data_IF_683724959828
#
_entry.id   IF_683724959828
#
_cell.length_a   1.000
_cell.length_b   1.000
_cell.length_c   1.000
_cell.angle_alpha   90.00
_cell.angle_beta   90.00
_cell.angle_gamma   90.00
#
_symmetry.space_group_name_H-M   'P 1'
#
loop_
_entity.id
_entity.type
_entity.pdbx_description
1 polymer ?
#
# COMPACT_ATOMS: atom_id res chain seq x y z
N UNK A 1 -7.40 -28.48 52.78
CA UNK A 1 -6.01 -28.04 54.02
C UNK A 1 -5.44 -27.35 53.98
N UNK A 2 -5.38 -26.18 54.46
CA UNK A 2 -4.51 -24.55 54.38
C UNK A 2 -2.46 -25.53 55.24
N UNK A 3 -2.15 -24.75 53.95
CA UNK A 3 -0.49 -24.94 55.03
C UNK A 3 -0.30 -25.07 56.76
N UNK A 4 -1.70 -24.31 57.16
CA UNK A 4 -1.66 -24.50 59.29
C UNK A 4 -2.23 -25.83 58.71
N UNK A 5 -2.76 -26.39 58.68
CA UNK A 5 -3.77 -28.12 58.68
C UNK A 5 -2.28 -29.05 58.49
N UNK A 6 -1.91 -28.64 57.42
CA UNK A 6 -0.55 -29.74 56.97
C UNK A 6 0.40 -29.63 58.46
N UNK A 7 0.71 -28.95 58.37
CA UNK A 7 1.39 -28.81 60.31
C UNK A 7 0.74 -29.58 61.11
N UNK A 8 -0.54 -29.40 61.73
CA UNK A 8 -0.81 -29.76 62.37
C UNK A 8 -1.12 -31.05 62.28
N UNK A 9 -1.31 -32.04 61.05
CA UNK A 9 -1.45 -33.46 60.62
C UNK A 9 0.05 -33.78 60.88
N UNK A 10 0.99 -33.50 60.37
CA UNK A 10 2.66 -33.86 60.83
C UNK A 10 2.88 -34.08 62.23
N UNK A 11 2.29 -33.14 62.71
CA UNK A 11 2.43 -33.31 64.31
C UNK A 11 1.98 -34.08 64.77
N UNK A 12 0.66 -34.73 64.66
CA UNK A 12 -0.25 -35.40 65.28
C UNK A 12 0.04 -36.84 64.61
N UNK A 13 0.75 -36.81 63.31
CA UNK A 13 1.07 -38.71 62.92
C UNK A 13 2.33 -38.49 63.48
N UNK A 14 3.56 -37.62 63.89
CA UNK A 14 4.30 -37.69 64.51
C UNK A 14 4.43 -38.22 65.87
N UNK A 15 3.01 -37.97 66.24
CA UNK A 15 3.11 -38.06 67.68
C UNK A 15 2.28 -39.45 67.85
N UNK A 16 1.29 -39.11 67.21
CA UNK A 16 0.23 -40.89 67.50
C UNK A 16 0.53 -41.99 66.80
N UNK A 17 1.36 -41.73 65.40
CA UNK A 17 1.51 -42.69 64.23
C UNK A 17 0.30 -42.50 63.32
N UNK A 18 -1.04 -42.34 63.40
CA UNK A 18 -1.87 -42.90 63.04
C UNK A 18 -2.95 -41.40 63.00
N UNK A 19 -3.54 -40.89 62.20
CA UNK A 19 -4.60 -39.91 62.00
C UNK A 19 -6.07 -39.91 61.10
N UNK A 20 -7.08 -40.32 61.89
CA UNK A 20 -8.04 -40.33 61.10
C UNK A 20 -8.68 -38.54 60.35
N UNK A 21 -8.24 -39.14 58.85
CA UNK A 21 -9.43 -37.95 57.64
C UNK A 21 -10.31 -38.12 57.17
N UNK A 22 -11.45 -37.60 58.02
CA UNK A 22 -12.74 -37.23 57.02
C UNK A 22 -12.58 -37.31 55.52
N UNK A 23 -12.98 -37.99 54.10
CA UNK A 23 -13.09 -37.78 52.71
C UNK A 23 -14.44 -37.81 52.72
N UNK A 24 -15.34 -36.37 52.47
CA UNK A 24 -16.30 -36.52 52.24
C UNK A 24 -17.34 -36.90 53.41
N UNK A 25 -17.79 -38.26 53.61
CA UNK A 25 -18.39 -38.58 54.93
C UNK A 25 -18.36 -39.73 55.57
N UNK A 26 -16.73 -40.48 54.84
CA UNK A 26 -16.11 -41.57 55.39
C UNK A 26 -14.93 -41.50 56.27
N UNK A 27 -14.56 -41.75 57.22
CA UNK A 27 -13.38 -41.70 58.00
C UNK A 27 -12.37 -42.63 57.95
N UNK A 28 -11.31 -42.17 57.15
CA UNK A 28 -10.18 -43.48 56.86
C UNK A 28 -8.95 -42.86 57.87
N UNK A 29 -8.24 -43.83 57.91
CA UNK A 29 -7.13 -43.79 58.63
C UNK A 29 -5.80 -43.63 57.97
N UNK A 30 -5.07 -42.47 58.16
CA UNK A 30 -3.72 -42.23 57.90
C UNK A 30 -2.86 -42.61 58.40
N UNK A 31 -1.72 -43.26 57.92
CA UNK A 31 -0.52 -43.78 58.80
C UNK A 31 0.62 -43.08 58.65
N UNK A 32 1.72 -42.87 59.18
CA UNK A 32 3.37 -42.33 59.32
C UNK A 32 3.56 -42.29 57.73
N UNK A 33 3.39 -43.73 57.60
CA UNK A 33 4.06 -44.86 56.16
C UNK A 33 3.53 -44.28 55.13
N UNK A 34 2.30 -43.56 54.99
CA UNK A 34 1.80 -43.48 54.02
C UNK A 34 2.16 -41.58 53.21
N UNK A 35 2.28 -41.49 54.04
CA UNK A 35 2.63 -40.01 53.57
C UNK A 35 3.71 -39.52 54.07
N UNK A 36 4.70 -38.68 53.41
CA UNK A 36 5.70 -37.92 53.81
C UNK A 36 5.83 -36.27 53.58
N UNK A 37 5.54 -35.33 54.15
CA UNK A 37 5.27 -34.18 54.44
C UNK A 37 6.53 -33.64 54.98
N UNK A 38 7.02 -32.82 53.48
CA UNK A 38 8.17 -32.23 54.05
C UNK A 38 8.62 -30.87 53.84
N UNK A 39 8.77 -29.30 54.38
CA UNK A 39 8.77 -28.31 54.64
C UNK A 39 9.81 -27.76 53.95
N UNK A 40 9.84 -27.19 52.79
CA UNK A 40 11.43 -26.41 51.99
C UNK A 40 11.17 -24.95 52.10
N UNK A 41 12.13 -24.13 51.80
CA UNK A 41 12.40 -22.96 51.15
C UNK A 41 13.09 -22.94 50.07
N UNK A 42 12.09 -22.39 48.97
CA UNK A 42 12.58 -22.04 47.64
C UNK A 42 12.80 -20.46 47.10
N UNK A 43 13.83 -20.39 47.01
CA UNK A 43 14.48 -19.22 46.69
C UNK A 43 14.12 -18.98 44.96
N UNK A 44 13.15 -18.00 44.65
CA UNK A 44 12.96 -17.57 43.02
C UNK A 44 13.32 -16.55 42.69
N UNK A 45 14.20 -16.66 41.71
CA UNK A 45 15.36 -15.65 41.44
C UNK A 45 14.67 -14.93 40.31
N UNK A 46 13.52 -16.00 39.52
CA UNK A 46 13.10 -15.11 38.47
C UNK A 46 11.82 -15.04 38.44
N UNK A 47 10.31 -14.24 37.95
CA UNK A 47 9.25 -14.46 37.54
C UNK A 47 8.71 -14.11 36.09
N UNK A 48 8.31 -15.78 35.97
CA UNK A 48 7.94 -15.95 34.88
C UNK A 48 6.36 -15.51 34.57
N UNK A 49 6.60 -14.27 33.38
CA UNK A 49 4.66 -13.77 33.14
C UNK A 49 4.78 -14.20 31.69
N UNK A 50 3.46 -14.34 31.45
CA UNK A 50 3.05 -14.40 29.97
C UNK A 50 2.07 -13.23 29.46
N UNK A 51 2.92 -12.78 28.13
CA UNK A 51 2.85 -11.56 27.72
C UNK A 51 1.23 -11.35 26.89
N UNK A 52 0.89 -10.34 26.81
CA UNK A 52 -0.84 -10.05 26.47
C UNK A 52 -0.04 -9.65 24.89
N UNK A 53 -0.58 -10.46 23.72
CA UNK A 53 -0.85 -10.22 22.52
C UNK A 53 -1.49 -9.41 21.64
N UNK A 54 -1.41 -8.13 21.07
CA UNK A 54 -1.65 -7.26 20.13
C UNK A 54 -1.82 -7.91 18.80
N UNK A 55 -2.69 -8.31 18.62
CA UNK A 55 -2.46 -8.56 16.81
C UNK A 55 -3.22 -7.76 15.88
N UNK A 56 -2.80 -6.67 15.32
CA UNK A 56 -3.50 -5.62 14.64
C UNK A 56 -3.34 -6.41 12.86
N UNK A 57 -4.33 -7.30 12.48
CA UNK A 57 -4.84 -7.98 11.65
C UNK A 57 -5.31 -6.91 10.02
N UNK A 58 -4.86 -6.78 9.33
CA UNK A 58 -5.22 -6.31 8.12
C UNK A 58 -6.03 -6.99 6.88
N UNK A 59 -6.91 -7.18 6.64
CA UNK A 59 -7.52 -7.47 5.70
C UNK A 59 -7.56 -6.70 4.24
N UNK A 60 -5.79 -6.58 3.48
CA UNK A 60 -5.78 -6.65 2.00
C UNK A 60 -7.04 -6.56 1.28
N UNK A 61 -7.15 -7.46 0.58
CA UNK A 61 -8.23 -7.70 -0.02
C UNK A 61 -9.67 -6.70 0.07
N UNK A 62 -9.79 -6.45 1.33
CA UNK A 62 -11.34 -5.39 1.57
C UNK A 62 -10.38 -4.39 1.44
N UNK A 63 -9.20 -3.80 2.08
CA UNK A 63 -8.63 -2.65 1.92
C UNK A 63 -8.78 -2.20 0.25
N UNK A 64 -8.02 -3.31 -0.44
CA UNK A 64 -7.93 -3.24 -2.12
C UNK A 64 -10.02 -2.40 -3.17
N UNK A 65 -10.68 -3.65 -2.39
CA UNK A 65 -11.81 -2.96 -2.61
C UNK A 65 -12.73 -1.89 -2.05
N UNK A 66 -12.46 -1.49 -1.07
CA UNK A 66 -13.23 0.01 -0.73
C UNK A 66 -11.99 1.02 -0.91
N UNK A 67 -10.47 1.07 -1.42
CA UNK A 67 -9.92 1.94 -2.17
C UNK A 67 -10.88 1.85 -3.72
N UNK A 68 -11.13 0.59 -4.36
CA UNK A 68 -11.69 0.52 -5.57
C UNK A 68 -13.00 1.64 -5.70
N UNK A 69 -13.94 0.79 -4.50
CA UNK A 69 -15.32 1.99 -4.44
C UNK A 69 -15.16 3.36 -4.32
N UNK A 70 -13.84 3.46 -3.45
CA UNK A 70 -14.16 5.45 -2.97
C UNK A 70 -13.86 5.97 -3.89
N UNK A 71 -12.96 5.23 -5.01
CA UNK A 71 -12.23 6.30 -5.97
C UNK A 71 -12.46 5.59 -7.64
N UNK A 72 -13.93 5.34 -7.63
CA UNK A 72 -14.26 5.35 -8.75
C UNK A 72 -14.97 6.26 -9.38
N UNK A 73 -15.08 6.97 -10.37
CA UNK A 73 -15.66 8.04 -11.09
C UNK A 73 -16.09 7.60 -12.39
N UNK A 74 -17.36 8.42 -12.98
CA UNK A 74 -17.32 8.36 -14.58
C UNK A 74 -17.25 10.24 -15.07
N UNK A 75 -16.48 10.16 -16.13
CA UNK A 75 -16.65 11.36 -16.21
C UNK A 75 -17.79 11.94 -16.97
N UNK A 76 -17.96 13.36 -16.66
CA UNK A 76 -18.94 14.32 -17.79
C UNK A 76 -19.36 14.27 -18.82
N UNK A 77 -20.26 13.72 -18.89
CA UNK A 77 -20.43 13.32 -20.84
C UNK A 77 -20.53 12.43 -21.16
N UNK A 78 -19.99 11.45 -20.71
CA UNK A 78 -19.47 10.41 -21.17
C UNK A 78 -19.81 8.75 -20.33
N UNK A 79 -20.58 8.27 -19.99
CA UNK A 79 -20.77 7.26 -19.12
C UNK A 79 -19.74 6.12 -19.31
N UNK A 80 -19.48 5.86 -20.64
CA UNK A 80 -18.70 4.69 -20.59
C UNK A 80 -17.04 5.50 -20.67
N UNK A 81 -16.76 6.24 -20.36
CA UNK A 81 -15.69 6.71 -19.25
C UNK A 81 -15.33 6.93 -17.73
N UNK A 82 -15.05 5.10 -17.64
CA UNK A 82 -14.71 5.31 -15.96
C UNK A 82 -13.56 5.49 -15.94
N UNK A 83 -13.11 6.34 -14.72
CA UNK A 83 -11.68 6.15 -14.12
C UNK A 83 -11.08 6.03 -12.35
N UNK A 84 -9.95 5.36 -12.01
CA UNK A 84 -10.00 5.31 -10.94
C UNK A 84 -8.89 6.24 -10.31
N UNK A 85 -9.29 7.26 -9.31
CA UNK A 85 -9.00 8.04 -8.73
C UNK A 85 -7.71 7.96 -7.65
N UNK A 86 -6.97 7.01 -8.01
CA UNK A 86 -6.14 6.48 -7.03
C UNK A 86 -5.28 7.28 -6.67
N UNK A 87 -4.58 7.24 -5.37
CA UNK A 87 -3.37 8.33 -5.04
C UNK A 87 -2.16 8.17 -5.86
N UNK A 88 -1.44 8.99 -6.56
CA UNK A 88 -0.01 8.17 -7.12
C UNK A 88 0.77 7.71 -6.97
N UNK A 89 0.95 7.48 -5.44
CA UNK A 89 2.04 6.39 -4.47
C UNK A 89 1.42 5.01 -4.80
N UNK A 90 0.30 4.54 -4.95
CA UNK A 90 -0.55 3.35 -4.83
C UNK A 90 -0.58 2.87 -6.15
N UNK A 91 -0.91 4.12 -7.23
CA UNK A 91 -1.03 3.47 -8.63
C UNK A 91 -0.78 2.77 -9.23
N UNK A 92 -1.04 1.75 -10.29
CA UNK A 92 -0.38 0.57 -10.71
C UNK A 92 0.86 0.71 -11.36
N UNK A 93 0.70 1.97 -11.93
CA UNK A 93 1.60 2.36 -13.01
C UNK A 93 1.32 4.09 -12.67
N UNK A 94 2.50 4.91 -12.85
CA UNK A 94 2.93 6.31 -12.41
C UNK A 94 2.15 6.78 -13.89
N UNK A 95 3.11 6.38 -15.02
CA UNK A 95 3.06 7.21 -16.14
C UNK A 95 2.64 5.85 -17.13
N UNK A 96 1.63 6.91 -18.36
CA UNK A 96 1.44 6.59 -19.32
C UNK A 96 1.96 6.94 -20.79
N UNK A 97 2.64 6.67 -21.86
CA UNK A 97 3.56 7.02 -23.02
C UNK A 97 2.92 7.14 -24.16
N UNK A 98 2.53 8.14 -24.52
CA UNK A 98 1.36 7.95 -25.55
C UNK A 98 1.77 8.96 -26.98
N UNK A 99 2.13 8.48 -27.99
CA UNK A 99 2.37 9.03 -29.46
C UNK A 99 1.08 9.57 -30.06
N UNK A 100 0.78 10.96 -30.30
CA UNK A 100 -0.31 10.92 -30.85
C UNK A 100 -0.96 10.98 -31.76
N UNK A 101 0.10 10.06 -32.63
CA UNK A 101 0.22 8.94 -34.11
C UNK A 101 0.83 8.25 -34.04
N UNK A 102 0.35 7.16 -34.99
CA UNK A 102 1.52 6.05 -35.37
C UNK A 102 2.55 6.38 -36.63
N UNK A 103 2.88 7.61 -36.61
CA UNK A 103 3.75 8.41 -37.23
C UNK A 103 5.23 7.69 -36.78
N UNK A 104 6.31 6.92 -37.78
CA UNK A 104 7.74 6.31 -37.52
C UNK A 104 8.40 7.45 -36.58
N UNK A 105 8.14 8.98 -36.96
CA UNK A 105 9.02 9.80 -36.69
C UNK A 105 8.90 10.29 -34.80
N UNK A 106 7.77 9.76 -34.11
CA UNK A 106 7.97 9.99 -32.88
C UNK A 106 8.30 8.97 -31.80
N UNK A 107 8.35 7.63 -32.71
CA UNK A 107 8.55 6.31 -32.22
C UNK A 107 10.07 6.51 -31.32
N UNK A 108 11.30 7.17 -32.35
CA UNK A 108 12.28 6.99 -31.16
C UNK A 108 12.34 8.12 -30.00
N UNK A 109 11.47 9.02 -30.05
CA UNK A 109 11.10 9.89 -28.93
C UNK A 109 10.33 8.97 -27.77
N UNK A 110 9.01 8.37 -28.40
CA UNK A 110 8.54 6.89 -27.39
C UNK A 110 9.44 6.45 -26.77
N UNK A 111 10.35 6.07 -27.71
CA UNK A 111 11.14 4.26 -26.84
C UNK A 111 12.24 5.04 -26.38
N UNK A 112 13.00 6.85 -26.08
CA UNK A 112 13.56 7.00 -25.34
C UNK A 112 12.86 7.75 -24.04
N UNK A 113 12.01 8.28 -23.98
CA UNK A 113 11.41 8.53 -23.03
C UNK A 113 10.75 6.92 -21.73
N UNK A 114 10.52 6.02 -22.62
CA UNK A 114 10.40 5.02 -21.91
C UNK A 114 11.73 4.70 -21.15
N UNK A 115 12.59 4.75 -21.84
CA UNK A 115 14.00 4.14 -21.15
C UNK A 115 14.30 4.59 -20.08
N UNK A 116 14.66 6.50 -20.20
CA UNK A 116 14.68 7.80 -18.98
C UNK A 116 13.81 7.20 -18.04
N UNK A 117 12.18 6.79 -18.09
CA UNK A 117 11.37 6.32 -17.05
C UNK A 117 11.90 5.12 -16.80
N UNK A 118 12.66 4.21 -17.25
CA UNK A 118 12.81 2.89 -16.26
C UNK A 118 13.97 3.21 -15.82
N UNK A 119 14.79 4.09 -16.46
CA UNK A 119 15.99 4.25 -15.54
C UNK A 119 16.00 4.77 -14.08
N UNK A 120 14.89 5.86 -13.51
CA UNK A 120 14.49 6.30 -12.32
C UNK A 120 13.42 5.36 -11.97
N UNK A 121 13.44 4.16 -12.24
CA UNK A 121 12.26 2.91 -11.53
C UNK A 121 10.49 3.68 -11.67
N UNK A 122 10.77 4.65 -12.62
CA UNK A 122 9.13 4.63 -12.50
C UNK A 122 8.53 4.01 -13.68
N UNK A 123 7.56 2.98 -12.78
CA UNK A 123 6.35 2.36 -13.92
C UNK A 123 5.63 3.02 -14.37
N UNK A 124 5.58 2.67 -15.92
CA UNK A 124 5.01 3.11 -17.10
C UNK A 124 4.86 2.28 -18.21
N UNK A 125 3.64 2.74 -18.68
CA UNK A 125 3.02 1.66 -19.79
C UNK A 125 3.17 2.67 -21.30
N UNK A 126 3.65 1.88 -22.01
CA UNK A 126 3.59 2.84 -23.61
C UNK A 126 1.99 2.17 -24.11
N UNK A 127 1.22 3.26 -24.54
CA UNK A 127 0.09 2.83 -25.66
C UNK A 127 0.71 3.46 -26.81
N UNK A 128 1.04 2.96 -27.80
CA UNK A 128 1.01 3.21 -28.91
C UNK A 128 0.40 2.55 -30.08
N UNK A 129 -1.25 1.75 -29.74
CA UNK A 129 -2.23 1.13 -30.66
C UNK A 129 -2.90 2.11 -31.24
N UNK A 130 -3.42 1.80 -32.06
CA UNK A 130 -4.69 2.45 -33.28
C UNK A 130 -5.89 3.23 -32.52
N UNK A 131 -5.78 4.29 -32.73
CA UNK A 131 -7.00 5.00 -31.80
C UNK A 131 -6.57 6.55 -31.82
N UNK A 132 -7.98 7.09 -31.71
CA UNK A 132 -7.51 8.57 -31.13
C UNK A 132 -7.25 8.71 -29.91
N UNK A 133 -6.32 9.85 -29.69
CA UNK A 133 -5.26 9.86 -28.07
C UNK A 133 -6.27 10.01 -27.56
N UNK A 134 -7.92 10.59 -27.29
CA UNK A 134 -8.64 10.40 -26.30
C UNK A 134 -9.37 9.03 -25.64
N UNK A 135 -9.32 8.08 -26.79
CA UNK A 135 -9.54 6.18 -26.63
C UNK A 135 -8.53 6.24 -25.74
N UNK A 136 -7.02 6.28 -25.83
CA UNK A 136 -5.51 6.05 -25.13
C UNK A 136 -6.31 6.34 -23.58
N UNK A 137 -6.55 7.63 -24.01
CA UNK A 137 -6.12 8.03 -22.67
C UNK A 137 -7.47 7.69 -21.71
N UNK A 138 -9.12 7.45 -22.21
CA UNK A 138 -9.88 6.73 -21.77
C UNK A 138 -9.14 5.32 -21.16
N UNK A 139 -8.99 4.21 -21.83
CA UNK A 139 -8.18 3.50 -21.56
C UNK A 139 -7.30 3.48 -20.42
N UNK A 140 -6.00 4.23 -20.29
CA UNK A 140 -4.96 4.96 -18.97
C UNK A 140 -5.66 5.07 -17.94
N UNK A 141 -6.99 5.93 -18.13
CA UNK A 141 -7.53 6.76 -17.13
C UNK A 141 -8.04 5.32 -16.18
N UNK A 142 -8.96 4.33 -16.94
CA UNK A 142 -9.65 3.14 -15.96
C UNK A 142 -8.85 2.35 -16.03
N UNK A 143 -7.60 2.32 -16.12
CA UNK A 143 -6.63 1.35 -14.90
C UNK A 143 -5.52 2.27 -13.73
N UNK A 144 -6.58 3.32 -13.82
CA UNK A 144 -5.94 4.31 -12.71
C UNK A 144 -4.56 5.21 -13.03
N UNK A 145 -4.32 5.16 -14.29
CA UNK A 145 -2.88 5.38 -13.95
C UNK A 145 -2.62 7.24 -14.06
N UNK A 146 -1.96 7.96 -13.47
CA UNK A 146 -2.79 9.15 -13.18
C UNK A 146 -1.63 10.22 -13.65
N UNK A 147 -0.88 9.87 -14.35
CA UNK A 147 -0.54 11.07 -15.35
C UNK A 147 0.37 10.19 -16.66
N UNK A 148 0.05 11.06 -17.70
CA UNK A 148 0.12 10.62 -19.00
C UNK A 148 0.93 11.43 -19.98
N UNK A 149 2.34 10.91 -20.37
CA UNK A 149 3.15 11.42 -21.43
C UNK A 149 2.91 11.56 -23.04
N UNK A 150 1.96 12.92 -23.64
CA UNK A 150 2.00 12.44 -24.95
C UNK A 150 2.45 13.44 -25.53
N UNK A 151 3.51 12.55 -26.72
CA UNK A 151 4.38 12.67 -27.82
C UNK A 151 3.56 13.67 -29.10
N UNK A 152 3.38 14.58 -29.46
CA UNK A 152 3.08 15.49 -30.58
C UNK A 152 4.17 15.68 -31.17
N UNK A 153 3.19 16.37 -32.67
CA UNK A 153 4.43 16.73 -33.70
C UNK A 153 4.98 17.73 -33.51
N UNK A 154 4.49 18.75 -32.54
CA UNK A 154 5.49 19.76 -32.14
C UNK A 154 7.01 19.27 -31.35
N UNK A 155 6.85 18.19 -30.55
CA UNK A 155 8.33 17.16 -30.15
C UNK A 155 9.05 16.98 -31.15
N UNK A 156 8.87 17.41 -32.45
CA UNK A 156 9.79 16.52 -33.46
C UNK A 156 10.21 17.99 -33.61
N UNK A 157 9.65 19.56 -32.98
CA UNK A 157 10.56 20.60 -32.81
C UNK A 157 11.47 20.91 -32.27
N UNK A 158 12.44 21.36 -32.36
CA UNK A 158 13.33 22.30 -31.11
C UNK A 158 12.93 23.53 -30.55
N UNK A 159 12.90 23.28 -29.34
CA UNK A 159 13.68 22.48 -28.59
C UNK A 159 12.39 21.26 -28.23
N UNK A 160 12.59 20.42 -27.85
CA UNK A 160 12.26 19.33 -28.20
C UNK A 160 10.55 19.27 -26.82
N UNK A 161 9.71 19.50 -26.70
CA UNK A 161 8.76 19.36 -25.72
C UNK A 161 7.60 18.42 -25.74
N UNK A 162 7.34 17.58 -24.53
CA UNK A 162 5.54 17.20 -24.77
C UNK A 162 5.15 17.65 -24.19
N UNK A 163 3.60 16.97 -23.65
CA UNK A 163 2.77 17.53 -22.87
C UNK A 163 2.73 16.47 -21.75
N UNK A 164 2.39 16.59 -20.42
CA UNK A 164 2.17 16.20 -19.42
C UNK A 164 0.51 16.44 -18.72
N UNK A 165 -0.18 14.83 -19.14
CA UNK A 165 -1.46 15.28 -18.41
C UNK A 165 -1.73 14.48 -16.91
N UNK A 166 -2.27 15.30 -16.58
CA UNK A 166 -2.69 14.62 -15.04
C UNK A 166 -4.40 14.00 -14.95
N UNK A 167 -4.79 13.05 -14.71
CA UNK A 167 -5.96 12.15 -15.07
C UNK A 167 -7.12 12.74 -14.58
N UNK A 168 -7.20 13.45 -13.12
CA UNK A 168 -7.86 13.86 -12.48
C UNK A 168 -9.09 14.61 -12.83
N UNK A 169 -8.19 16.04 -13.34
CA UNK A 169 -8.60 17.58 -13.44
C UNK A 169 -8.93 17.54 -15.45
N UNK A 170 -7.65 16.42 -16.13
CA UNK A 170 -7.28 16.14 -17.08
C UNK A 170 -6.68 17.39 -17.67
N UNK A 171 -6.36 18.31 -17.17
CA UNK A 171 -5.45 19.53 -17.39
C UNK A 171 -4.09 18.78 -17.56
N UNK A 172 -3.41 19.78 -18.92
CA UNK A 172 -2.07 19.73 -19.18
C UNK A 172 -1.23 20.52 -19.50
N UNK A 173 -0.17 20.26 -19.24
CA UNK A 173 1.12 21.24 -19.08
C UNK A 173 2.22 20.83 -20.40
N UNK A 174 2.90 22.08 -20.66
CA UNK A 174 4.05 21.45 -21.37
C UNK A 174 5.16 21.85 -21.02
N UNK A 175 6.15 20.77 -21.14
CA UNK A 175 7.58 20.80 -20.79
C UNK A 175 8.47 20.64 -21.72
N UNK A 176 10.06 20.62 -21.60
CA UNK A 176 11.07 19.78 -22.41
C UNK A 176 10.93 18.36 -21.80
N UNK A 177 11.24 17.76 -22.89
CA UNK A 177 10.62 16.08 -22.35
C UNK A 177 11.31 15.45 -21.40
N UNK A 178 12.90 16.20 -21.39
CA UNK A 178 14.23 15.65 -20.64
C UNK A 178 13.77 15.64 -19.35
N UNK A 179 13.25 17.29 -18.67
CA UNK A 179 12.34 17.37 -17.56
C UNK A 179 11.47 16.23 -17.31
N UNK A 180 10.22 15.76 -17.83
CA UNK A 180 9.12 15.14 -18.01
C UNK A 180 9.18 13.49 -16.76
N UNK A 181 10.60 13.17 -16.79
CA UNK A 181 11.17 11.91 -16.19
C UNK A 181 11.06 11.70 -14.72
N UNK A 182 11.88 13.32 -14.56
CA UNK A 182 11.67 13.54 -13.02
C UNK A 182 10.83 14.12 -12.16
N UNK A 183 10.05 14.89 -13.16
CA UNK A 183 8.65 15.26 -12.47
C UNK A 183 7.26 14.52 -12.29
N UNK A 184 7.77 13.19 -13.34
CA UNK A 184 6.60 12.59 -13.04
C UNK A 184 7.11 11.10 -11.57
N UNK A 185 8.16 11.48 -11.50
CA UNK A 185 9.10 10.77 -10.40
C UNK A 185 8.35 11.55 -8.79
N UNK A 186 8.69 12.69 -9.11
CA UNK A 186 8.78 13.80 -7.81
C UNK A 186 7.43 13.56 -7.72
N UNK A 187 6.22 13.52 -8.86
CA UNK A 187 4.39 13.39 -8.34
C UNK A 187 3.96 12.17 -7.71
N UNK A 188 4.69 10.76 -8.52
CA UNK A 188 4.95 9.91 -7.76
C UNK A 188 4.94 9.10 -6.55
N UNK A 189 5.89 10.15 -6.17
CA UNK A 189 6.32 9.80 -4.61
C UNK A 189 6.27 10.52 -3.64
N UNK A 190 4.79 11.57 -4.16
CA UNK A 190 4.27 12.77 -3.00
C UNK A 190 5.40 13.69 -2.81
N UNK A 191 6.52 13.45 -3.25
CA UNK A 191 7.27 14.73 -3.58
C UNK A 191 7.13 16.12 -3.82
N UNK A 192 5.73 16.24 -4.80
CA UNK A 192 5.35 17.05 -5.66
C UNK A 192 3.80 17.26 -6.05
N UNK A 193 3.15 18.14 -5.69
CA UNK A 193 2.04 18.11 -5.87
C UNK A 193 1.35 18.48 -7.42
N UNK A 194 0.30 17.96 -8.00
CA UNK A 194 0.02 18.76 -9.44
C UNK A 194 -0.48 20.34 -9.73
N UNK A 195 -0.79 20.77 -8.33
CA UNK A 195 -0.45 22.25 -8.42
C UNK A 195 0.34 23.15 -8.60
N UNK A 196 1.58 22.16 -7.76
CA UNK A 196 3.10 23.01 -8.06
C UNK A 196 3.46 22.38 -9.48
N UNK A 197 3.24 21.89 -9.89
CA UNK A 197 3.36 21.75 -11.55
C UNK A 197 2.77 22.72 -12.19
N UNK A 198 1.27 22.76 -12.49
CA UNK A 198 0.67 23.67 -12.99
C UNK A 198 1.28 25.16 -12.81
N UNK A 199 1.79 25.61 -11.55
CA UNK A 199 2.12 26.93 -11.09
C UNK A 199 3.80 26.94 -12.13
N UNK A 200 4.22 25.89 -12.26
CA UNK A 200 5.52 26.16 -12.42
C UNK A 200 6.01 26.14 -14.51
N UNK A 201 4.88 25.46 -14.84
CA UNK A 201 4.84 24.97 -16.26
C UNK A 201 3.84 25.64 -17.08
N UNK A 202 4.27 26.14 -18.57
CA UNK A 202 2.62 26.93 -19.10
C UNK A 202 1.66 25.77 -19.07
N UNK A 203 0.42 25.90 -19.25
CA UNK A 203 -0.56 25.36 -19.02
C UNK A 203 -0.97 25.25 -21.19
N UNK A 204 -1.43 23.83 -21.05
CA UNK A 204 -1.44 23.61 -22.44
C UNK A 204 -2.81 23.21 -22.87
N UNK A 205 -3.69 24.61 -23.77
CA UNK A 205 -4.83 24.07 -24.43
C UNK A 205 -4.78 23.38 -25.73
N UNK A 206 -4.16 23.94 -26.72
CA UNK A 206 -4.08 23.21 -27.94
C UNK A 206 -2.49 23.49 -28.89
N UNK A 207 -2.58 23.00 -29.94
CA UNK A 207 -0.81 22.55 -30.51
C UNK A 207 -1.28 23.93 -31.61
N UNK A 208 0.26 24.61 -31.45
CA UNK A 208 -0.08 25.61 -32.61
C UNK A 208 -0.35 25.14 -33.64
N UNK A 209 0.59 23.88 -34.24
CA UNK A 209 0.59 23.18 -35.75
C UNK A 209 -0.73 23.09 -36.48
N UNK A 210 -1.75 23.17 -35.62
CA UNK A 210 -3.11 23.28 -36.34
C UNK A 210 -3.83 24.16 -36.82
N UNK A 211 -2.66 25.34 -36.54
CA UNK A 211 -3.33 27.08 -37.18
C UNK A 211 -2.47 27.05 -38.72
N UNK A 212 -1.96 26.38 -39.30
CA UNK A 212 -0.64 26.19 -40.58
C UNK A 212 -1.79 25.15 -41.59
N UNK A 213 -2.92 24.44 -41.38
CA UNK A 213 -3.85 23.97 -42.65
C UNK A 213 -4.74 24.86 -42.50
#
# INVERSE_FOLDING_TARGET
>A
MTSEDLLVLDASLKEKGEVPIKVNDEEYILKTEMVNIKSYQKTVHVEEFVPSVIEPSFGIGRIMYSIFEHNFHIREGDEQRTYLSLPAVIAPYKCSVLPLSNNAELQPFVKSLSQELAKIDVSHKVDDSSGSIGRRYARTDAIAIPFGITIDFDTLKEPHTATLRERDSMKQIRAPIADLPKIVQELATGKRDWQNVLDNYPLFEQQESSKEC
#
